data_IF_049518992207
#
_entry.id   IF_049518992207
#
_cell.length_a   1.000
_cell.length_b   1.000
_cell.length_c   1.000
_cell.angle_alpha   90.00
_cell.angle_beta   90.00
_cell.angle_gamma   90.00
#
_symmetry.space_group_name_H-M   'P 1'
#
loop_
_entity.id
_entity.type
_entity.pdbx_description
1 polymer ?
#
# COMPACT_ATOMS: atom_id res chain seq x y z
N UNK A 1 17.18 -52.74 -38.73
CA UNK A 1 16.12 -52.37 -38.31
C UNK A 1 16.33 -51.08 -38.68
N UNK A 2 15.23 -50.22 -38.95
CA UNK A 2 15.10 -48.90 -39.26
C UNK A 2 14.21 -48.45 -38.12
N UNK A 3 14.95 -47.41 -37.47
CA UNK A 3 13.69 -47.06 -36.32
C UNK A 3 13.63 -45.29 -36.24
N UNK A 4 14.11 -44.80 -37.43
CA UNK A 4 14.01 -43.57 -37.73
C UNK A 4 12.83 -42.52 -37.85
N UNK A 5 11.84 -43.08 -38.14
CA UNK A 5 10.22 -42.60 -38.02
C UNK A 5 9.23 -42.52 -36.77
N UNK A 6 9.74 -43.48 -35.53
CA UNK A 6 9.01 -44.48 -34.86
C UNK A 6 9.59 -43.27 -33.53
N UNK A 7 7.70 -42.96 -33.15
CA UNK A 7 7.55 -41.69 -31.90
C UNK A 7 7.35 -42.65 -30.36
N UNK A 8 7.11 -43.92 -30.46
CA UNK A 8 6.35 -44.73 -29.42
C UNK A 8 7.40 -45.94 -29.12
N UNK A 9 7.77 -46.66 -27.65
CA UNK A 9 8.24 -47.66 -28.39
C UNK A 9 8.17 -48.76 -28.77
N UNK A 10 9.13 -49.16 -29.32
CA UNK A 10 9.04 -50.33 -30.19
C UNK A 10 9.42 -51.92 -29.61
N UNK A 11 7.90 -52.60 -29.24
CA UNK A 11 7.54 -54.17 -29.33
C UNK A 11 8.29 -54.96 -30.36
N UNK A 12 9.19 -55.70 -30.33
CA UNK A 12 8.85 -56.55 -31.48
C UNK A 12 9.16 -57.94 -30.65
N UNK A 13 8.56 -58.82 -31.07
CA UNK A 13 8.50 -60.59 -31.12
C UNK A 13 9.61 -61.18 -31.88
N UNK A 14 10.37 -61.91 -31.97
CA UNK A 14 11.54 -62.06 -32.73
C UNK A 14 11.08 -64.30 -32.37
N UNK A 15 11.32 -65.25 -33.53
CA UNK A 15 11.42 -66.29 -33.63
C UNK A 15 12.45 -66.78 -33.32
N UNK A 16 13.29 -67.39 -32.84
CA UNK A 16 14.61 -68.35 -33.14
C UNK A 16 14.86 -69.64 -34.06
N UNK A 17 15.90 -68.95 -34.80
CA UNK A 17 15.66 -70.26 -36.26
C UNK A 17 17.26 -70.86 -35.49
N UNK A 18 17.40 -72.35 -36.28
CA UNK A 18 18.55 -72.68 -35.64
C UNK A 18 18.88 -73.31 -37.32
N UNK A 19 20.58 -73.04 -37.57
CA UNK A 19 21.21 -73.40 -38.51
C UNK A 19 22.04 -74.53 -37.99
N UNK A 20 22.69 -75.24 -38.72
CA UNK A 20 23.69 -75.84 -38.93
C UNK A 20 24.99 -75.65 -39.14
N UNK A 21 26.31 -76.26 -39.16
CA UNK A 21 27.59 -75.94 -39.12
C UNK A 21 27.62 -75.56 -40.76
N UNK A 22 26.57 -76.20 -41.55
CA UNK A 22 26.70 -76.09 -43.01
C UNK A 22 25.97 -75.09 -43.78
N UNK A 23 24.69 -74.34 -42.60
CA UNK A 23 23.59 -73.57 -42.88
C UNK A 23 22.60 -74.33 -43.00
N UNK A 24 22.49 -75.44 -43.33
CA UNK A 24 21.09 -76.33 -43.17
C UNK A 24 20.18 -75.91 -41.67
N UNK A 25 19.09 -76.05 -41.74
CA UNK A 25 18.01 -76.03 -40.90
C UNK A 25 17.87 -76.97 -39.67
N UNK A 26 17.68 -77.13 -38.77
CA UNK A 26 17.90 -77.92 -37.80
C UNK A 26 16.44 -77.98 -37.37
N UNK A 27 15.67 -79.07 -37.52
CA UNK A 27 14.25 -79.30 -37.06
C UNK A 27 14.00 -80.04 -35.88
N UNK A 28 15.19 -80.87 -35.63
CA UNK A 28 14.80 -81.50 -34.67
C UNK A 28 15.42 -81.40 -33.19
N UNK A 29 15.74 -80.11 -32.66
CA UNK A 29 15.53 -79.30 -31.27
C UNK A 29 14.60 -78.19 -31.30
N UNK A 30 14.10 -78.68 -29.86
CA UNK A 30 13.26 -77.90 -29.11
C UNK A 30 13.87 -77.07 -28.22
N UNK A 31 13.47 -75.70 -29.14
CA UNK A 31 14.20 -74.05 -29.06
C UNK A 31 12.89 -73.44 -27.49
N UNK A 32 13.87 -73.72 -26.21
CA UNK A 32 12.81 -73.14 -24.99
C UNK A 32 13.44 -72.24 -24.75
N UNK A 33 13.09 -70.30 -24.87
CA UNK A 33 12.08 -70.19 -25.58
C UNK A 33 11.72 -70.20 -26.83
N UNK A 34 10.92 -70.05 -27.74
CA UNK A 34 10.50 -70.64 -29.07
C UNK A 34 10.90 -68.71 -29.51
N UNK A 35 10.49 -68.07 -28.86
CA UNK A 35 10.54 -66.79 -29.09
C UNK A 35 11.03 -65.31 -28.08
N UNK A 36 11.70 -64.55 -28.42
CA UNK A 36 11.88 -63.45 -27.35
C UNK A 36 11.74 -62.19 -27.80
N UNK A 37 10.84 -61.02 -27.06
CA UNK A 37 10.28 -59.79 -27.27
C UNK A 37 11.59 -59.28 -26.42
N UNK A 38 11.46 -57.91 -27.88
CA UNK A 38 12.78 -56.93 -27.60
C UNK A 38 11.94 -55.66 -27.92
N UNK A 39 11.67 -54.80 -26.50
CA UNK A 39 11.33 -53.52 -26.14
C UNK A 39 12.76 -52.85 -26.67
N UNK A 40 12.76 -51.64 -27.28
CA UNK A 40 13.66 -50.39 -27.89
C UNK A 40 12.46 -49.44 -27.14
N UNK A 41 12.74 -49.02 -26.18
CA UNK A 41 12.58 -47.59 -25.38
C UNK A 41 12.26 -46.28 -26.13
N UNK A 42 11.72 -45.42 -27.27
CA UNK A 42 11.86 -44.40 -27.53
C UNK A 42 11.80 -43.45 -26.56
N UNK A 43 12.08 -42.02 -26.82
CA UNK A 43 11.96 -40.76 -26.19
C UNK A 43 12.48 -40.18 -26.96
N UNK A 44 11.25 -39.05 -26.94
CA UNK A 44 11.59 -37.81 -27.94
C UNK A 44 12.28 -37.39 -27.08
N UNK A 45 13.90 -36.61 -27.86
CA UNK A 45 14.53 -35.26 -27.00
C UNK A 45 14.02 -34.27 -26.90
N UNK A 46 14.19 -33.87 -25.74
CA UNK A 46 13.31 -32.26 -24.80
C UNK A 46 13.27 -31.00 -25.79
N UNK A 47 11.93 -30.81 -24.98
CA UNK A 47 11.12 -29.76 -26.00
C UNK A 47 11.33 -27.98 -25.48
N UNK A 48 10.83 -27.02 -25.98
CA UNK A 48 10.71 -25.60 -25.72
C UNK A 48 9.10 -25.27 -24.99
N UNK A 49 9.04 -24.59 -24.52
CA UNK A 49 7.82 -23.87 -24.49
C UNK A 49 7.80 -22.55 -23.72
N UNK A 50 7.62 -21.64 -24.29
CA UNK A 50 7.14 -20.57 -23.84
C UNK A 50 6.15 -20.17 -22.41
N UNK A 51 6.47 -20.01 -21.53
CA UNK A 51 6.24 -19.61 -19.82
C UNK A 51 5.74 -18.21 -19.75
N UNK A 52 4.98 -17.88 -19.08
CA UNK A 52 4.59 -16.27 -18.66
C UNK A 52 5.57 -16.38 -17.08
N UNK A 53 6.10 -15.15 -16.94
CA UNK A 53 6.46 -14.77 -15.64
C UNK A 53 5.91 -14.60 -14.57
N UNK A 54 5.71 -14.94 -13.68
CA UNK A 54 4.68 -14.58 -12.55
C UNK A 54 5.24 -13.89 -10.94
N UNK A 55 5.48 -12.65 -10.70
CA UNK A 55 6.28 -12.32 -9.56
C UNK A 55 5.26 -12.59 -8.54
N UNK A 56 6.61 -13.49 -7.19
CA UNK A 56 6.16 -13.89 -6.37
C UNK A 56 6.21 -12.85 -5.22
N UNK A 57 5.10 -12.11 -4.57
CA UNK A 57 5.88 -10.92 -3.51
C UNK A 57 5.22 -11.61 -2.52
N UNK A 58 5.58 -11.21 -1.38
CA UNK A 58 5.83 -11.34 0.24
C UNK A 58 5.53 -10.19 1.20
N UNK A 59 4.65 -10.00 1.84
CA UNK A 59 4.54 -8.98 3.05
C UNK A 59 3.29 -8.44 2.61
N UNK A 60 2.79 -6.70 2.92
CA UNK A 60 2.27 -6.11 2.81
C UNK A 60 3.26 -4.72 2.73
N UNK A 61 2.47 -3.97 1.64
CA UNK A 61 3.03 -2.74 1.48
C UNK A 61 2.69 -2.10 3.42
N UNK A 62 3.68 -0.56 3.58
CA UNK A 62 3.23 0.35 4.90
C UNK A 62 1.54 0.95 4.57
N UNK A 63 1.03 0.63 5.99
CA UNK A 63 -0.39 0.88 5.99
C UNK A 63 -0.60 2.41 4.95
N UNK A 64 -1.49 2.56 4.85
CA UNK A 64 -2.02 3.36 3.74
C UNK A 64 -1.22 3.80 2.30
N UNK A 65 -0.46 2.42 2.12
CA UNK A 65 -0.07 2.37 0.72
C UNK A 65 -0.69 0.95 0.16
N UNK A 66 -0.62 1.40 -0.95
CA UNK A 66 -1.61 -0.05 -1.94
C UNK A 66 -0.76 -0.05 -3.46
N UNK A 67 -0.46 -1.16 -3.45
CA UNK A 67 0.24 -1.85 -4.89
C UNK A 67 -1.20 -1.39 -6.03
N UNK A 68 -0.76 -0.74 -6.85
CA UNK A 68 -1.18 -0.21 -8.06
C UNK A 68 -0.82 -1.45 -9.28
N UNK A 69 0.28 -1.42 -9.65
CA UNK A 69 0.50 -2.28 -10.89
C UNK A 69 1.67 -2.79 -10.64
N UNK A 70 1.70 -4.41 -11.00
CA UNK A 70 2.94 -5.56 -10.93
C UNK A 70 3.15 -5.56 -12.16
N UNK A 71 4.27 -5.23 -12.75
CA UNK A 71 5.08 -6.04 -14.00
C UNK A 71 6.23 -6.39 -14.13
N UNK A 72 6.58 -7.44 -14.73
CA UNK A 72 7.69 -7.87 -15.05
C UNK A 72 8.41 -7.65 -16.18
N UNK A 73 9.46 -7.58 -16.68
CA UNK A 73 10.03 -7.46 -17.97
C UNK A 73 11.73 -8.63 -17.75
N UNK A 74 11.48 -9.65 -19.08
CA UNK A 74 10.54 -9.65 -19.87
C UNK A 74 9.16 -10.24 -19.19
N UNK A 75 8.19 -10.11 -19.62
CA UNK A 75 6.85 -10.88 -19.34
C UNK A 75 6.98 -12.05 -19.50
N UNK A 76 7.23 -12.44 -20.92
CA UNK A 76 7.16 -14.19 -21.02
C UNK A 76 8.99 -15.23 -21.39
N UNK A 77 9.08 -15.70 -21.47
CA UNK A 77 10.35 -16.63 -21.15
C UNK A 77 10.11 -18.10 -21.57
N UNK A 78 11.72 -18.18 -22.37
CA UNK A 78 11.49 -19.97 -23.46
C UNK A 78 12.20 -20.37 -22.17
N UNK A 79 11.64 -21.53 -21.76
CA UNK A 79 12.15 -23.03 -20.96
C UNK A 79 12.23 -24.09 -21.82
N UNK A 80 13.46 -24.95 -21.41
CA UNK A 80 13.57 -26.38 -21.83
C UNK A 80 13.63 -27.08 -20.90
N UNK A 81 13.31 -28.26 -21.11
CA UNK A 81 13.46 -29.62 -20.52
C UNK A 81 13.96 -31.00 -21.61
N UNK A 82 14.97 -32.19 -20.87
CA UNK A 82 14.94 -32.58 -21.67
C UNK A 82 13.88 -33.74 -21.78
N UNK A 83 13.22 -33.74 -20.69
CA UNK A 83 11.79 -34.69 -19.87
C UNK A 83 10.37 -33.70 -20.98
N UNK A 84 10.10 -34.59 -22.00
CA UNK A 84 8.88 -33.62 -22.67
C UNK A 84 7.34 -34.11 -21.92
N UNK A 85 7.51 -34.84 -20.96
CA UNK A 85 6.46 -34.83 -19.74
C UNK A 85 6.27 -33.77 -18.45
N UNK A 86 7.27 -33.78 -18.06
CA UNK A 86 7.51 -32.23 -17.19
C UNK A 86 7.24 -31.01 -18.24
N UNK A 87 7.70 -30.61 -19.36
CA UNK A 87 7.15 -29.46 -20.11
C UNK A 87 5.55 -29.48 -20.12
N UNK A 88 4.95 -30.74 -20.20
CA UNK A 88 3.25 -30.86 -20.77
C UNK A 88 2.80 -30.57 -19.03
N UNK A 89 3.12 -31.55 -18.14
CA UNK A 89 3.11 -30.86 -16.57
C UNK A 89 3.60 -29.27 -15.75
N UNK A 90 3.71 -28.77 -16.45
CA UNK A 90 4.88 -27.44 -16.36
C UNK A 90 3.46 -26.22 -16.03
N UNK A 91 2.94 -25.78 -15.36
CA UNK A 91 1.86 -24.52 -15.47
C UNK A 91 2.68 -23.63 -16.41
N UNK A 92 1.58 -23.47 -17.02
CA UNK A 92 1.45 -21.72 -17.95
C UNK A 92 2.42 -20.46 -17.55
N UNK A 93 2.74 -20.75 -16.46
CA UNK A 93 3.79 -19.63 -16.04
C UNK A 93 4.55 -19.94 -14.63
N UNK A 94 5.56 -19.40 -14.33
CA UNK A 94 6.95 -19.66 -13.85
C UNK A 94 7.02 -18.51 -13.05
N UNK A 95 7.58 -18.55 -11.44
CA UNK A 95 7.71 -17.90 -10.42
C UNK A 95 8.86 -16.69 -10.26
N UNK A 96 9.04 -16.09 -9.98
CA UNK A 96 10.54 -15.39 -9.58
C UNK A 96 10.79 -15.88 -8.38
N UNK A 97 11.41 -15.60 -7.75
CA UNK A 97 12.37 -15.79 -6.45
C UNK A 97 11.23 -14.93 -5.61
N UNK A 98 10.74 -15.08 -4.63
CA UNK A 98 10.11 -14.10 -3.18
C UNK A 98 10.35 -12.56 -3.43
N UNK A 99 9.77 -11.61 -4.06
CA UNK A 99 9.98 -10.33 -3.05
C UNK A 99 9.14 -9.40 -1.97
N UNK A 100 10.26 -9.69 -1.00
CA UNK A 100 9.41 -8.77 -0.08
C UNK A 100 8.99 -7.40 -0.30
N UNK A 101 7.69 -7.26 0.16
CA UNK A 101 7.32 -5.53 -0.07
C UNK A 101 6.99 -5.27 1.43
N UNK A 102 7.52 -5.88 2.26
CA UNK A 102 6.72 -5.58 3.55
C UNK A 102 7.50 -3.85 4.36
N UNK A 103 6.49 -3.12 4.59
CA UNK A 103 6.80 -2.18 4.88
C UNK A 103 6.83 -1.11 4.09
N UNK A 104 7.10 -1.07 2.18
CA UNK A 104 7.48 -0.73 0.97
C UNK A 104 6.48 0.36 1.20
N UNK A 105 6.77 1.76 0.90
CA UNK A 105 5.79 3.10 0.85
C UNK A 105 6.14 3.54 -0.56
N UNK A 106 7.25 3.48 -1.62
CA UNK A 106 7.66 3.77 -2.64
C UNK A 106 7.51 2.56 -3.82
N UNK A 107 7.53 2.80 -5.20
CA UNK A 107 7.98 1.57 -5.92
C UNK A 107 9.19 0.91 -5.67
N UNK A 108 9.02 -0.47 -6.27
CA UNK A 108 10.38 -0.93 -5.66
C UNK A 108 10.55 -1.44 -7.06
N UNK A 109 11.76 -1.77 -8.05
CA UNK A 109 12.45 -2.06 -8.80
C UNK A 109 13.49 -3.06 -8.44
N UNK A 110 13.02 -4.50 -8.71
CA UNK A 110 14.13 -5.22 -8.41
C UNK A 110 14.11 -6.45 -9.38
N UNK A 111 15.57 -6.64 -9.31
CA UNK A 111 16.09 -7.74 -10.42
C UNK A 111 16.30 -8.90 -9.65
N UNK A 112 15.44 -9.99 -10.18
CA UNK A 112 15.12 -11.24 -9.37
C UNK A 112 15.24 -12.07 -10.45
N UNK A 113 15.61 -13.45 -9.62
CA UNK A 113 16.06 -14.66 -10.77
C UNK A 113 14.54 -15.52 -10.55
N UNK A 114 14.69 -16.78 -11.91
CA UNK A 114 13.51 -17.29 -11.74
C UNK A 114 13.33 -18.91 -11.13
N UNK A 115 12.40 -18.78 -10.62
CA UNK A 115 12.41 -19.79 -9.33
C UNK A 115 12.14 -21.29 -10.42
N UNK A 116 12.74 -21.93 -10.60
CA UNK A 116 12.37 -23.02 -11.92
C UNK A 116 12.70 -24.11 -11.52
N UNK A 117 11.48 -25.89 -11.67
CA UNK A 117 11.88 -26.69 -10.76
C UNK A 117 12.67 -27.45 -11.32
N UNK A 118 13.50 -28.54 -10.51
CA UNK A 118 13.95 -29.14 -11.49
C UNK A 118 13.79 -30.00 -12.77
N UNK A 119 15.17 -30.16 -13.17
CA UNK A 119 14.68 -30.28 -15.32
C UNK A 119 14.75 -29.79 -16.08
N UNK A 120 13.98 -28.27 -15.17
CA UNK A 120 13.98 -27.21 -16.27
C UNK A 120 14.63 -26.18 -16.29
N UNK A 121 15.36 -25.78 -17.40
CA UNK A 121 16.35 -24.60 -17.56
C UNK A 121 15.61 -23.23 -18.59
N UNK A 122 15.34 -22.15 -18.35
CA UNK A 122 15.64 -20.99 -18.96
C UNK A 122 16.78 -20.86 -19.98
N UNK A 123 16.11 -20.43 -21.35
CA UNK A 123 16.87 -21.07 -22.73
C UNK A 123 17.49 -19.20 -22.78
N UNK A 124 16.42 -18.15 -22.49
CA UNK A 124 16.46 -16.70 -22.03
C UNK A 124 17.39 -16.48 -21.04
N UNK A 125 17.13 -15.01 -20.84
CA UNK A 125 18.02 -14.26 -19.67
C UNK A 125 17.11 -14.69 -18.09
N UNK A 126 17.61 -15.23 -17.00
CA UNK A 126 17.56 -15.68 -15.78
C UNK A 126 16.71 -14.51 -15.15
N UNK A 127 17.23 -13.77 -15.72
CA UNK A 127 17.60 -12.18 -14.79
C UNK A 127 16.09 -11.49 -14.94
N UNK A 128 14.66 -11.52 -14.34
CA UNK A 128 13.79 -10.63 -14.53
C UNK A 128 13.67 -9.34 -13.68
N UNK A 129 13.29 -8.37 -14.37
CA UNK A 129 12.89 -7.16 -13.57
C UNK A 129 11.46 -6.86 -13.21
N UNK A 130 11.50 -6.94 -11.42
CA UNK A 130 10.24 -6.73 -11.10
C UNK A 130 9.92 -5.42 -11.29
N UNK A 131 8.77 -4.77 -11.22
CA UNK A 131 8.33 -3.63 -11.10
C UNK A 131 7.34 -3.34 -10.36
N UNK A 132 7.21 -3.44 -9.05
CA UNK A 132 6.17 -2.94 -8.06
C UNK A 132 5.75 -1.66 -7.72
N UNK A 133 4.53 -1.01 -8.42
CA UNK A 133 4.37 0.39 -8.23
C UNK A 133 3.28 0.80 -7.20
N UNK A 134 3.58 1.41 -6.14
CA UNK A 134 2.83 1.64 -4.79
C UNK A 134 2.68 3.05 -4.53
N UNK A 135 1.39 2.87 -4.07
CA UNK A 135 1.13 4.88 -3.93
C UNK A 135 0.43 4.93 -2.40
N UNK A 136 0.33 6.26 -2.39
CA UNK A 136 -0.49 6.29 -0.99
C UNK A 136 -2.20 6.29 -1.59
N UNK A 137 -2.97 5.81 -0.21
CA UNK A 137 -4.15 5.60 -0.33
C UNK A 137 -4.95 6.82 -0.31
N UNK A 138 -5.61 7.29 -0.94
CA UNK A 138 -6.36 8.50 -0.75
C UNK A 138 -7.61 8.26 0.21
N UNK A 139 -7.49 9.27 1.24
CA UNK A 139 -8.71 9.11 1.76
C UNK A 139 -9.50 10.60 2.73
N UNK A 140 -10.43 10.56 2.84
CA UNK A 140 -11.14 11.60 3.50
C UNK A 140 -11.19 11.34 5.34
N UNK A 141 -11.32 12.46 5.75
CA UNK A 141 -10.81 12.32 7.39
C UNK A 141 -11.83 13.82 7.71
N UNK A 142 -13.09 13.71 9.18
CA UNK A 142 -13.37 14.70 10.11
C UNK A 142 -12.08 14.86 10.41
N UNK A 143 -12.55 16.12 10.90
CA UNK A 143 -11.66 16.63 12.56
C UNK A 143 -12.41 17.46 12.91
N UNK A 144 -13.09 17.54 14.57
CA UNK A 144 -13.56 18.71 14.93
C UNK A 144 -12.19 19.59 15.59
N UNK A 145 -12.59 21.04 15.13
CA UNK A 145 -11.79 21.50 16.06
C UNK A 145 -12.51 22.81 16.41
N UNK A 146 -11.58 23.51 17.60
CA UNK A 146 -12.76 25.02 17.90
C UNK A 146 -12.10 25.86 17.42
N UNK A 147 -13.24 27.08 17.49
CA UNK A 147 -12.86 28.58 16.39
C UNK A 147 -12.03 29.42 17.28
N UNK A 148 -11.12 29.85 16.25
CA UNK A 148 -9.99 30.91 16.88
C UNK A 148 -10.35 32.43 16.21
N UNK A 149 -11.16 33.27 17.32
CA UNK A 149 -11.75 34.66 16.98
C UNK A 149 -10.63 35.56 16.64
N UNK A 150 -10.79 36.11 15.28
CA UNK A 150 -9.85 37.06 15.29
C UNK A 150 -10.45 38.84 14.84
N UNK A 151 -9.90 39.66 15.33
CA UNK A 151 -10.50 41.04 14.82
C UNK A 151 -11.63 41.59 15.68
N UNK A 152 -11.82 41.34 17.11
CA UNK A 152 -13.05 41.36 17.82
C UNK A 152 -12.70 43.15 18.51
N UNK A 153 -13.28 43.76 18.51
CA UNK A 153 -12.76 45.07 19.26
C UNK A 153 -12.26 45.18 20.68
N UNK A 154 -11.47 45.79 21.20
CA UNK A 154 -11.37 45.78 22.88
C UNK A 154 -12.71 46.29 23.57
N UNK A 155 -13.40 46.82 23.28
CA UNK A 155 -14.62 47.30 24.17
C UNK A 155 -15.85 46.30 23.62
N UNK A 156 -15.68 45.11 22.96
CA UNK A 156 -16.64 44.38 22.36
C UNK A 156 -16.70 42.94 22.54
N UNK A 157 -17.52 42.11 23.11
CA UNK A 157 -18.00 40.52 23.37
C UNK A 157 -19.01 39.81 22.22
N UNK A 158 -18.23 38.84 21.91
CA UNK A 158 -18.58 38.08 21.12
C UNK A 158 -19.11 36.31 21.75
N UNK A 159 -20.44 36.13 21.54
CA UNK A 159 -21.01 34.93 21.71
C UNK A 159 -21.32 34.08 20.45
N UNK A 160 -20.87 32.77 20.54
CA UNK A 160 -19.99 32.11 19.42
C UNK A 160 -21.34 31.15 19.44
N UNK A 161 -21.94 30.51 18.39
CA UNK A 161 -22.54 28.88 18.56
C UNK A 161 -22.46 28.64 17.29
N UNK A 162 -22.43 27.48 17.24
CA UNK A 162 -21.80 26.12 18.03
C UNK A 162 -20.16 26.95 18.09
N UNK A 163 -19.55 26.54 19.16
CA UNK A 163 -17.96 27.05 19.38
C UNK A 163 -16.92 25.91 18.60
N UNK A 164 -17.54 24.50 18.00
CA UNK A 164 -16.73 23.75 17.22
C UNK A 164 -17.25 23.82 16.18
N UNK A 165 -16.27 23.28 15.35
CA UNK A 165 -16.88 23.02 13.70
C UNK A 165 -16.12 21.44 13.12
N UNK A 166 -16.30 20.57 12.13
CA UNK A 166 -16.07 19.48 11.99
C UNK A 166 -15.85 19.89 10.50
N UNK A 167 -14.44 19.71 10.10
CA UNK A 167 -13.65 19.98 9.02
C UNK A 167 -13.44 18.84 8.67
N UNK A 168 -13.61 18.52 7.06
CA UNK A 168 -13.47 17.13 6.43
C UNK A 168 -12.54 17.49 5.33
N UNK A 169 -11.42 17.07 5.23
CA UNK A 169 -10.18 17.31 4.51
C UNK A 169 -9.90 15.80 4.21
N UNK A 170 -9.40 15.91 3.03
CA UNK A 170 -9.11 15.07 1.51
C UNK A 170 -7.48 14.74 1.27
N UNK A 171 -7.19 14.07 1.27
CA UNK A 171 -5.61 13.08 0.83
C UNK A 171 -4.87 11.94 1.10
N UNK A 172 -3.43 11.83 1.17
CA UNK A 172 -2.74 10.61 1.22
C UNK A 172 -2.87 10.51 2.91
N UNK A 173 -3.76 9.22 3.01
CA UNK A 173 -3.91 8.53 4.31
C UNK A 173 -2.23 8.91 5.40
N UNK A 174 -1.62 8.28 4.62
CA UNK A 174 -0.21 8.77 5.58
C UNK A 174 -0.12 10.27 6.07
N UNK A 175 -0.59 10.93 5.52
CA UNK A 175 0.04 12.51 5.50
C UNK A 175 -0.91 12.58 6.15
N UNK A 176 -2.43 12.42 6.43
CA UNK A 176 -3.62 12.72 7.55
C UNK A 176 -3.38 12.21 8.75
N UNK A 177 -2.95 11.34 8.75
CA UNK A 177 -2.45 10.56 9.88
C UNK A 177 -1.72 10.89 10.99
N UNK A 178 -0.72 11.49 9.85
CA UNK A 178 0.43 12.57 10.63
C UNK A 178 0.06 14.43 11.09
N UNK A 179 -0.82 14.45 10.74
CA UNK A 179 -1.77 15.51 11.51
C UNK A 179 -2.40 15.77 12.59
N UNK A 180 -1.65 16.66 13.13
CA UNK A 180 -1.91 16.97 14.68
C UNK A 180 -3.28 17.46 14.85
N UNK A 181 -4.18 18.12 15.94
CA UNK A 181 -5.21 19.03 15.82
C UNK A 181 -4.81 20.37 15.90
N UNK A 182 -3.42 21.05 16.17
CA UNK A 182 -2.64 21.75 15.78
C UNK A 182 -2.43 22.42 14.24
N UNK A 183 -2.28 21.63 13.44
CA UNK A 183 -1.99 21.83 12.05
C UNK A 183 -3.01 22.30 11.20
N UNK A 184 -4.54 22.33 12.30
CA UNK A 184 -5.63 22.56 11.68
C UNK A 184 -6.47 23.66 12.29
N UNK A 185 -6.38 24.73 11.78
CA UNK A 185 -6.78 26.53 12.56
C UNK A 185 -7.96 26.67 11.95
N UNK A 186 -9.19 26.97 12.46
CA UNK A 186 -10.36 27.44 12.24
C UNK A 186 -10.40 29.11 12.50
N UNK A 187 -10.14 29.77 12.15
CA UNK A 187 -10.55 31.46 11.94
C UNK A 187 -11.89 31.62 11.57
N UNK A 188 -12.64 32.60 12.59
CA UNK A 188 -13.59 33.14 13.09
C UNK A 188 -12.99 34.92 12.23
N UNK A 189 -13.43 35.73 11.17
CA UNK A 189 -12.96 36.87 11.68
C UNK A 189 -13.63 37.49 11.55
N UNK A 190 -13.95 38.76 13.22
CA UNK A 190 -15.11 39.42 13.48
C UNK A 190 -14.67 41.07 12.71
N UNK A 191 -13.62 41.20 12.19
CA UNK A 191 -13.14 42.94 11.54
C UNK A 191 -14.42 43.39 11.53
N UNK A 192 -13.79 44.83 12.28
CA UNK A 192 -15.13 45.91 12.07
C UNK A 192 -16.38 45.47 12.67
N UNK A 193 -16.74 44.60 13.09
CA UNK A 193 -18.12 44.37 12.95
C UNK A 193 -18.87 45.39 14.49
N UNK A 194 -19.85 45.82 14.47
CA UNK A 194 -20.54 46.65 15.28
C UNK A 194 -21.64 45.51 16.12
N UNK A 195 -21.96 45.56 17.30
CA UNK A 195 -23.10 45.17 17.90
C UNK A 195 -24.38 44.92 17.05
N UNK A 196 -24.21 43.74 16.96
CA UNK A 196 -25.51 42.73 16.25
C UNK A 196 -25.75 41.39 16.04
N UNK A 197 -26.58 40.79 15.50
CA UNK A 197 -26.28 39.22 15.04
C UNK A 197 -25.91 38.74 14.02
N UNK A 198 -24.65 37.88 13.84
CA UNK A 198 -24.36 37.81 12.03
C UNK A 198 -24.18 36.01 12.10
N UNK A 199 -24.39 35.75 10.59
CA UNK A 199 -24.02 34.78 10.52
C UNK A 199 -22.68 34.85 9.45
N UNK A 200 -21.52 34.53 10.21
CA UNK A 200 -20.08 34.19 9.56
C UNK A 200 -19.61 32.86 9.12
N UNK A 201 -18.80 32.93 7.50
CA UNK A 201 -18.19 31.24 7.25
C UNK A 201 -17.18 31.78 7.92
N UNK A 202 -17.16 30.51 8.36
CA UNK A 202 -15.39 30.45 9.17
C UNK A 202 -14.07 30.11 8.06
N UNK A 203 -13.06 30.19 8.13
CA UNK A 203 -12.06 30.02 7.55
C UNK A 203 -11.26 29.17 7.78
N UNK A 204 -10.29 27.88 6.86
CA UNK A 204 -9.77 27.16 7.51
C UNK A 204 -8.25 27.30 7.00
N UNK A 205 -7.35 27.13 8.24
CA UNK A 205 -5.86 27.72 8.01
C UNK A 205 -4.87 25.97 8.09
N UNK A 206 -4.46 24.90 7.42
CA UNK A 206 -3.53 23.90 7.73
C UNK A 206 -2.27 24.44 7.23
N UNK A 207 -1.61 23.64 7.71
CA UNK A 207 -0.26 24.52 8.19
C UNK A 207 0.14 22.51 8.26
N UNK A 208 0.49 21.92 6.93
CA UNK A 208 1.15 20.70 6.35
C UNK A 208 1.50 20.73 4.90
N UNK A 209 1.82 19.75 4.51
CA UNK A 209 1.90 19.46 2.99
C UNK A 209 0.75 19.79 2.33
N UNK A 210 1.33 20.67 1.46
CA UNK A 210 0.26 20.97 0.43
C UNK A 210 -0.85 19.82 -0.78
N UNK A 211 -0.34 18.50 -0.40
CA UNK A 211 -1.08 17.20 -0.90
C UNK A 211 -2.64 17.36 -0.19
N UNK A 212 -3.11 17.82 1.06
CA UNK A 212 -4.15 17.88 1.33
C UNK A 212 -5.05 19.23 1.45
N UNK A 213 -6.28 18.82 1.01
CA UNK A 213 -7.13 19.53 0.57
C UNK A 213 -8.38 19.81 1.79
N UNK A 214 -8.75 20.74 1.70
CA UNK A 214 -9.84 21.04 3.08
C UNK A 214 -11.21 20.82 1.86
N UNK A 215 -12.10 20.09 2.12
CA UNK A 215 -13.27 19.60 1.27
C UNK A 215 -14.77 20.30 1.85
N UNK A 216 -14.76 20.34 3.02
CA UNK A 216 -16.12 20.96 3.40
C UNK A 216 -16.08 21.31 5.06
N UNK A 217 -16.55 22.34 5.55
CA UNK A 217 -16.81 22.99 6.71
C UNK A 217 -17.91 22.22 7.15
N UNK A 218 -18.57 21.93 8.29
CA UNK A 218 -19.39 21.90 8.98
C UNK A 218 -19.60 22.35 10.09
N UNK A 219 -20.54 23.14 10.60
CA UNK A 219 -21.59 23.63 9.71
C UNK A 219 -20.73 25.06 9.08
N UNK A 220 -21.66 25.61 8.19
CA UNK A 220 -20.91 26.73 6.56
C UNK A 220 -20.90 27.86 7.23
N UNK A 221 -21.99 27.86 8.24
CA UNK A 221 -22.12 29.24 9.02
C UNK A 221 -22.00 29.32 10.62
N UNK A 222 -21.45 30.24 10.95
CA UNK A 222 -21.85 30.15 12.54
C UNK A 222 -21.92 31.40 12.93
N UNK A 223 -23.36 30.79 14.17
CA UNK A 223 -23.85 32.53 14.63
C UNK A 223 -23.29 32.82 15.45
N UNK A 224 -23.04 34.37 15.43
CA UNK A 224 -21.96 35.57 16.51
C UNK A 224 -23.12 36.67 16.77
N UNK A 225 -23.18 36.66 17.95
CA UNK A 225 -23.75 37.80 19.05
C UNK A 225 -22.62 38.73 19.56
N UNK A 226 -22.83 39.71 18.73
CA UNK A 226 -21.38 40.44 19.13
C UNK A 226 -21.96 42.18 20.16
N UNK A 227 -21.74 41.80 21.33
CA UNK A 227 -22.49 43.11 22.17
C UNK A 227 -21.16 44.14 22.70
N UNK A 228 -21.64 45.41 23.35
CA UNK A 228 -20.80 46.32 24.27
C UNK A 228 -20.26 45.21 25.50
N UNK A 229 -18.64 45.12 26.16
CA UNK A 229 -18.64 45.01 27.38
C UNK A 229 -18.78 45.90 28.27
N UNK A 230 -19.79 45.73 28.94
CA UNK A 230 -20.11 46.46 30.16
C UNK A 230 -19.23 46.71 31.05
N UNK A 231 -18.49 47.42 31.26
CA UNK A 231 -17.29 48.08 32.05
C UNK A 231 -18.40 48.58 33.16
N UNK A 232 -18.60 47.84 34.10
CA UNK A 232 -18.79 48.60 35.35
C UNK A 232 -18.20 49.41 35.61
N UNK A 233 -18.20 51.08 35.62
CA UNK A 233 -17.18 51.73 36.27
C UNK A 233 -17.35 51.91 37.50
N UNK A 234 -16.83 51.06 38.25
CA UNK A 234 -16.94 51.39 39.61
C UNK A 234 -16.13 52.94 40.33
N UNK A 235 -17.05 54.20 40.16
CA UNK A 235 -16.61 55.63 40.42
C UNK A 235 -17.80 56.33 40.89
N UNK A 236 -18.03 56.54 41.70
CA UNK A 236 -18.66 57.44 42.51
C UNK A 236 -18.75 57.21 44.07
N UNK A 237 -18.17 57.66 44.71
CA UNK A 237 -18.58 58.47 46.07
C UNK A 237 -17.22 59.20 46.53
N UNK A 238 -17.37 61.00 46.21
CA UNK A 238 -16.43 61.76 47.05
C UNK A 238 -17.19 62.41 48.07
N UNK A 239 -16.78 62.90 49.26
CA UNK A 239 -16.86 64.07 50.08
C UNK A 239 -16.63 63.44 51.43
N UNK A 240 -16.22 64.28 52.60
CA UNK A 240 -14.90 65.22 52.27
C UNK A 240 -15.16 65.70 54.12
N UNK A 241 -14.04 65.97 54.64
CA UNK A 241 -13.95 66.61 55.98
C UNK A 241 -13.31 66.49 57.21
N UNK A 242 -11.79 66.54 57.52
CA UNK A 242 -11.65 67.23 58.24
C UNK A 242 -10.13 66.82 58.94
N UNK A 243 -8.96 67.82 58.86
CA UNK A 243 -8.43 67.72 59.81
C UNK A 243 -8.10 68.35 60.75
N UNK A 244 -8.19 68.59 62.87
CA UNK A 244 -6.38 68.85 62.37
C UNK A 244 -5.92 68.15 63.52
N UNK A 245 -4.27 67.66 63.11
CA UNK A 245 -3.51 67.83 64.12
C UNK A 245 -3.45 67.92 65.78
N UNK A 246 -3.31 66.73 66.45
CA UNK A 246 -2.16 66.86 67.73
C UNK A 246 -1.81 65.32 68.38
N UNK A 247 -0.60 65.25 68.62
CA UNK A 247 -0.09 64.04 69.24
C UNK A 247 -0.33 62.81 69.30
N UNK A 248 1.17 61.69 69.57
CA UNK A 248 1.87 61.01 70.26
C UNK A 248 0.73 59.71 71.29
N UNK A 249 1.02 59.06 70.46
CA UNK A 249 2.19 57.60 70.96
C UNK A 249 1.85 56.30 70.39
N UNK A 250 3.47 55.37 70.92
CA UNK A 250 3.63 54.21 70.74
C UNK A 250 2.48 53.19 71.20
N UNK A 251 3.26 51.68 70.29
CA UNK A 251 3.48 50.34 70.73
C UNK A 251 2.09 49.90 70.11
N UNK A 252 2.79 48.35 70.25
CA UNK A 252 3.62 47.37 69.61
C UNK A 252 2.49 46.12 69.32
N UNK A 253 3.05 45.11 68.22
CA UNK A 253 2.46 43.64 68.61
C UNK A 253 1.60 43.47 67.78
N UNK A 254 1.27 42.48 66.79
CA UNK A 254 1.68 40.82 66.58
C UNK A 254 0.54 39.94 67.63
N UNK A 255 -0.42 39.70 67.21
CA UNK A 255 -0.75 38.67 66.38
C UNK A 255 -1.87 38.22 65.65
#
# INVERSE_FOLDING_TARGET
MNISEEKDNVNRTFTFSQIGTLGSPLDNLVLQPKSTTITIPIRQMGGYRDVAVRALLEGKPEPGYRITNITTSPPTITVFSSDQDQLTALPGFVETEPLDISSASQDIDARLTIALPEGVTAVSEQSIVVLVSIEAVETSQRIRQDLTVTGLGTNLSAQISPDSVDVIMSGPLPVLDSLTGENVKVILDLLHLAPGTYDIEPSVIVSGPDVIKTDTILPAYIRVIVSETTSVSDDEKIEDSNLPNTTTNEATDET
#
